data_IF_272706591943
#
_entry.id   IF_272706591943
#
_cell.length_a   1.000
_cell.length_b   1.000
_cell.length_c   1.000
_cell.angle_alpha   90.00
_cell.angle_beta   90.00
_cell.angle_gamma   90.00
#
_symmetry.space_group_name_H-M   'P 1'
#
loop_
_entity.id
_entity.type
_entity.pdbx_description
1 polymer ?
#
# COMPACT_ATOMS: atom_id res chain seq x y z
N UNK A 1 24.19 -20.11 22.65
CA UNK A 1 23.48 -19.25 24.07
C UNK A 1 24.40 -17.86 24.29
N UNK A 2 23.97 -16.99 23.91
CA UNK A 2 24.56 -15.40 24.57
C UNK A 2 23.89 -14.28 24.21
N UNK A 3 23.53 -14.19 25.55
CA UNK A 3 22.09 -12.91 26.21
C UNK A 3 23.16 -11.83 25.90
N UNK A 4 22.82 -10.81 25.52
CA UNK A 4 22.66 -8.96 25.54
C UNK A 4 22.42 -8.88 26.99
N UNK A 5 23.38 -7.66 27.35
CA UNK A 5 23.10 -6.99 28.32
C UNK A 5 22.34 -6.18 29.04
N UNK A 6 21.07 -6.00 28.05
CA UNK A 6 20.00 -5.57 28.64
C UNK A 6 19.23 -5.81 28.63
N UNK A 7 18.72 -6.92 28.89
CA UNK A 7 17.90 -7.75 29.42
C UNK A 7 16.52 -8.14 28.69
N UNK A 8 16.62 -7.46 27.51
CA UNK A 8 15.54 -8.15 26.64
C UNK A 8 15.68 -9.47 25.75
N UNK A 9 14.38 -10.27 26.22
CA UNK A 9 14.46 -11.45 25.31
C UNK A 9 13.54 -11.24 24.44
N UNK A 10 15.13 -11.40 23.35
CA UNK A 10 14.69 -11.16 21.72
C UNK A 10 14.43 -13.06 21.74
N UNK A 11 13.15 -13.60 21.81
CA UNK A 11 13.18 -14.50 20.90
C UNK A 11 13.28 -14.37 19.65
N UNK A 12 14.29 -15.21 19.56
CA UNK A 12 13.92 -15.50 17.81
C UNK A 12 13.46 -15.82 17.00
N UNK A 13 11.92 -15.80 16.89
CA UNK A 13 10.98 -16.56 16.17
C UNK A 13 11.37 -16.72 14.75
N UNK A 14 11.47 -17.89 14.79
CA UNK A 14 12.43 -18.84 13.33
C UNK A 14 11.19 -18.85 12.21
N UNK A 15 9.30 -18.14 12.40
CA UNK A 15 8.87 -18.45 11.43
C UNK A 15 8.37 -16.82 11.69
N UNK A 16 9.13 -15.93 11.28
CA UNK A 16 9.59 -14.77 10.17
C UNK A 16 9.21 -14.93 8.60
N UNK A 17 7.79 -15.15 8.63
CA UNK A 17 7.34 -15.23 6.80
C UNK A 17 6.77 -14.45 7.05
N UNK A 18 7.66 -13.38 5.84
CA UNK A 18 7.29 -12.46 5.00
C UNK A 18 5.81 -12.71 4.29
N UNK A 19 5.11 -12.78 4.79
CA UNK A 19 3.83 -13.52 4.00
C UNK A 19 2.72 -13.27 4.95
N UNK A 20 2.20 -12.04 5.50
CA UNK A 20 1.26 -11.65 6.30
C UNK A 20 0.67 -9.96 5.69
N UNK A 21 1.19 -9.69 4.65
CA UNK A 21 0.91 -8.31 3.72
C UNK A 21 0.47 -7.41 4.41
N UNK A 22 0.97 -7.07 5.75
CA UNK A 22 0.48 -6.39 6.60
C UNK A 22 0.52 -5.03 6.62
N UNK A 23 0.06 -4.05 6.10
CA UNK A 23 0.12 -2.52 5.86
C UNK A 23 1.02 -1.84 7.36
N UNK A 24 2.12 -1.48 7.32
CA UNK A 24 2.99 -0.63 8.57
C UNK A 24 2.13 0.86 7.76
N UNK A 25 0.80 0.58 8.87
CA UNK A 25 0.17 1.93 9.50
C UNK A 25 -0.64 1.21 10.70
N UNK A 26 -0.18 0.49 11.29
CA UNK A 26 -0.86 0.24 12.84
C UNK A 26 -0.44 1.48 13.89
N UNK A 27 -1.35 1.86 14.25
CA UNK A 27 -1.34 2.96 15.11
C UNK A 27 -0.13 3.06 16.89
N UNK A 28 0.29 4.27 16.91
CA UNK A 28 0.99 4.90 18.16
C UNK A 28 1.30 3.76 19.30
N UNK A 29 2.70 3.42 18.83
CA UNK A 29 3.54 2.97 20.53
C UNK A 29 3.57 4.28 20.61
N UNK A 30 3.89 4.62 22.11
CA UNK A 30 4.34 5.76 22.67
C UNK A 30 5.52 5.48 22.53
N UNK A 31 6.72 6.57 21.71
CA UNK A 31 7.80 6.64 21.56
C UNK A 31 8.76 5.67 19.74
N UNK A 32 7.67 5.80 19.82
CA UNK A 32 8.35 5.29 18.06
C UNK A 32 8.03 6.77 17.18
N UNK A 33 8.79 7.19 15.97
CA UNK A 33 8.37 8.13 15.13
C UNK A 33 7.52 7.28 14.22
N UNK A 34 6.73 7.96 12.97
CA UNK A 34 5.73 6.83 12.61
C UNK A 34 6.74 6.45 11.56
N UNK A 35 6.85 5.09 11.62
CA UNK A 35 7.60 4.32 10.17
C UNK A 35 7.16 5.24 9.57
N UNK A 36 7.48 5.32 7.97
CA UNK A 36 7.08 5.81 6.88
C UNK A 36 6.11 4.65 6.37
N UNK A 37 4.84 4.99 6.35
CA UNK A 37 3.77 4.13 5.60
C UNK A 37 4.21 3.51 4.60
N UNK A 38 4.66 2.41 3.92
CA UNK A 38 5.39 2.51 2.96
C UNK A 38 4.03 2.24 1.60
N UNK A 39 3.98 3.22 1.16
CA UNK A 39 3.10 4.07 0.09
C UNK A 39 3.43 3.20 -0.81
N UNK A 40 2.33 1.74 -1.37
CA UNK A 40 2.63 1.05 -2.30
C UNK A 40 1.93 2.07 -3.65
N UNK A 41 2.68 2.18 -4.83
CA UNK A 41 2.28 2.81 -6.04
C UNK A 41 0.94 2.05 -6.37
N UNK A 42 -0.85 2.48 -6.26
CA UNK A 42 -1.74 1.59 -6.68
C UNK A 42 -2.07 0.92 -5.60
N UNK A 43 -1.66 0.67 -4.28
CA UNK A 43 -2.22 0.37 -3.25
C UNK A 43 -3.33 1.69 -2.70
N UNK A 44 -4.64 1.88 -3.18
CA UNK A 44 -5.34 2.52 -2.62
C UNK A 44 -5.64 3.12 -1.78
N UNK A 45 -6.35 1.98 -1.47
CA UNK A 45 -7.25 1.47 -0.01
C UNK A 45 -6.34 1.10 1.05
N UNK A 46 -5.03 1.24 0.87
CA UNK A 46 -3.87 0.93 1.97
C UNK A 46 -4.10 -0.04 2.91
N UNK A 47 -4.11 -1.51 1.61
CA UNK A 47 -4.44 -2.84 2.46
C UNK A 47 -2.64 -3.22 2.53
N UNK A 48 -1.81 -3.02 1.73
CA UNK A 48 -0.61 -3.45 1.26
C UNK A 48 -0.54 -4.09 0.32
N UNK A 49 -1.45 -4.43 -0.06
CA UNK A 49 -1.93 -5.35 -1.35
C UNK A 49 -2.20 -4.20 -2.90
N UNK A 50 -2.10 -4.39 -4.13
CA UNK A 50 -2.10 -4.15 -5.19
C UNK A 50 -3.37 -5.27 -6.07
N UNK A 51 -4.44 -4.78 -6.21
CA UNK A 51 -5.64 -5.98 -6.20
C UNK A 51 -6.92 -5.39 -7.00
N UNK A 52 -7.55 -6.12 -7.20
CA UNK A 52 -8.83 -5.54 -7.74
C UNK A 52 -9.75 -4.85 -6.90
N UNK A 53 -9.50 -4.27 -5.58
CA UNK A 53 -10.31 -3.57 -4.76
C UNK A 53 -9.27 -2.66 -4.86
N UNK A 54 -8.46 -2.20 -5.24
CA UNK A 54 -7.74 -1.03 -5.41
C UNK A 54 -8.81 -0.32 -6.91
N UNK A 55 -8.98 -0.93 -7.73
CA UNK A 55 -9.28 -0.94 -9.12
C UNK A 55 -11.08 -0.61 -8.77
N UNK A 56 -11.87 -1.51 -7.94
CA UNK A 56 -12.73 -0.92 -7.37
C UNK A 56 -12.96 0.34 -6.48
N UNK A 57 -11.84 0.75 -5.69
CA UNK A 57 -12.13 1.87 -4.81
C UNK A 57 -11.87 3.31 -6.17
N UNK A 58 -11.03 2.99 -6.94
CA UNK A 58 -10.96 4.16 -7.90
C UNK A 58 -12.27 4.71 -8.44
N UNK A 59 -13.00 3.37 -8.98
CA UNK A 59 -14.15 3.47 -9.73
C UNK A 59 -14.94 3.96 -8.83
N UNK A 60 -15.05 3.62 -7.34
CA UNK A 60 -16.22 4.58 -6.49
C UNK A 60 -15.59 6.01 -6.13
N UNK A 61 -14.67 6.15 -6.36
CA UNK A 61 -14.21 8.07 -6.23
C UNK A 61 -14.57 8.48 -7.23
N UNK A 62 -13.86 8.10 -8.37
CA UNK A 62 -14.35 8.99 -9.31
C UNK A 62 -15.90 8.76 -10.29
N UNK A 63 -16.77 8.02 -9.69
CA UNK A 63 -17.33 7.65 -10.56
C UNK A 63 -19.00 7.49 -9.42
N UNK A 64 -18.81 6.96 -8.08
CA UNK A 64 -19.78 6.67 -7.11
C UNK A 64 -19.87 7.46 -6.20
N UNK A 65 -19.30 8.79 -5.90
CA UNK A 65 -19.52 9.61 -4.44
C UNK A 65 -18.57 8.67 -3.46
N UNK A 66 -17.58 7.89 -3.91
CA UNK A 66 -17.23 7.27 -2.63
C UNK A 66 -15.48 8.32 -2.30
N UNK A 67 -15.20 8.04 -1.01
CA UNK A 67 -13.71 8.81 -0.74
C UNK A 67 -12.62 8.78 -1.25
N UNK A 68 -12.37 10.32 -1.31
CA UNK A 68 -11.07 9.81 -2.31
C UNK A 68 -9.73 9.12 -1.59
N UNK A 69 -8.72 8.88 -2.08
CA UNK A 69 -7.93 7.84 -1.82
C UNK A 69 -7.19 8.58 -0.12
N UNK A 70 -6.94 8.33 0.80
CA UNK A 70 -5.52 8.86 1.98
C UNK A 70 -4.65 9.49 1.45
N UNK A 71 -3.99 8.76 0.41
CA UNK A 71 -2.77 8.94 -0.49
C UNK A 71 -3.05 9.43 -1.66
N UNK A 72 -3.43 10.75 -2.40
CA UNK A 72 -3.75 10.80 -3.43
C UNK A 72 -3.24 10.22 -4.97
N UNK A 73 -1.70 10.55 -4.73
CA UNK A 73 -0.74 10.19 -5.31
C UNK A 73 -0.85 8.99 -5.54
N UNK A 74 -1.26 7.90 -4.72
CA UNK A 74 -1.51 6.86 -5.01
C UNK A 74 -2.22 6.38 -6.15
N UNK A 75 -3.24 6.97 -6.38
CA UNK A 75 -4.36 7.14 -7.44
C UNK A 75 -4.18 7.38 -8.88
N UNK A 76 -3.04 8.40 -8.74
CA UNK A 76 -2.16 8.48 -10.31
C UNK A 76 -1.69 7.90 -11.03
N UNK A 77 -1.89 6.73 -11.49
CA UNK A 77 -0.82 5.52 -11.52
C UNK A 77 -0.27 5.38 -12.66
N UNK A 78 -0.62 6.16 -13.98
CA UNK A 78 0.45 7.01 -15.20
C UNK A 78 0.83 7.99 -14.74
N UNK A 79 0.59 8.49 -13.47
CA UNK A 79 1.60 9.71 -13.40
C UNK A 79 1.17 10.97 -14.36
N UNK A 80 -0.21 11.02 -14.56
CA UNK A 80 -0.30 11.91 -15.30
C UNK A 80 -1.97 12.70 -15.13
N UNK A 81 -1.98 13.30 -13.55
CA UNK A 81 -3.04 14.30 -12.48
C UNK A 81 -3.65 14.78 -13.97
N UNK A 82 -5.27 15.00 -13.78
CA UNK A 82 -5.54 14.12 -12.62
C UNK A 82 -6.37 12.39 -12.84
N UNK A 83 -6.26 12.08 -11.24
CA UNK A 83 -6.99 10.30 -11.61
C UNK A 83 -8.19 10.54 -12.33
N UNK A 84 -8.47 10.05 -13.10
CA UNK A 84 -8.76 9.69 -14.11
C UNK A 84 -9.65 8.58 -14.41
N UNK A 85 -10.47 7.65 -15.63
CA UNK A 85 -10.95 6.25 -16.06
C UNK A 85 -9.08 6.24 -16.45
N UNK A 86 -8.20 6.23 -17.14
CA UNK A 86 -7.13 6.08 -17.50
C UNK A 86 -6.05 5.70 -16.52
N UNK A 87 -6.13 5.89 -15.31
CA UNK A 87 -5.66 4.93 -14.12
C UNK A 87 -6.53 3.88 -14.20
N UNK A 88 -7.32 3.63 -14.06
CA UNK A 88 -8.29 2.58 -13.88
C UNK A 88 -7.89 1.93 -14.88
N UNK A 89 -7.98 1.97 -15.90
CA UNK A 89 -7.09 1.24 -17.47
C UNK A 89 -6.21 0.79 -17.13
N UNK A 90 -4.99 1.57 -16.60
CA UNK A 90 -3.46 1.77 -16.46
C UNK A 90 -3.83 0.19 -15.27
N UNK A 91 -4.28 0.58 -14.30
CA UNK A 91 -3.77 -0.49 -13.12
C UNK A 91 -4.93 -1.89 -13.54
N UNK A 92 -5.33 -2.40 -14.09
CA UNK A 92 -6.33 -2.97 -15.09
C UNK A 92 -5.14 -3.78 -15.67
N UNK A 93 -4.51 -2.88 -16.92
CA UNK A 93 -3.21 -3.74 -17.57
C UNK A 93 -2.14 -4.21 -16.72
N UNK A 94 -1.49 -3.21 -15.65
CA UNK A 94 -0.62 -3.87 -14.80
C UNK A 94 -0.75 -4.66 -14.64
N UNK A 95 -2.29 -4.94 -13.83
CA UNK A 95 -2.25 -6.80 -13.21
C UNK A 95 -2.94 -7.77 -13.99
N UNK A 96 -3.44 -7.27 -14.68
CA UNK A 96 -3.99 -8.66 -15.94
C UNK A 96 -3.71 -8.66 -17.08
N UNK A 97 -2.78 -7.70 -17.74
CA UNK A 97 -2.42 -7.94 -18.75
C UNK A 97 -0.77 -7.92 -19.26
N UNK A 98 0.18 -7.99 -18.27
CA UNK A 98 1.27 -7.55 -18.39
C UNK A 98 2.02 -6.32 -18.74
N UNK A 99 0.91 -5.25 -18.22
CA UNK A 99 1.35 -3.89 -18.73
C UNK A 99 2.33 -3.78 -17.86
N UNK A 100 2.70 -1.95 -18.41
CA UNK A 100 3.75 -1.66 -17.70
C UNK A 100 3.73 -1.18 -16.18
N UNK A 101 4.89 -1.09 -15.20
CA UNK A 101 4.83 -0.70 -14.22
C UNK A 101 4.23 0.42 -14.19
N UNK A 102 3.87 0.63 -12.55
CA UNK A 102 3.02 1.83 -12.21
C UNK A 102 3.79 3.23 -12.11
N UNK A 103 3.33 4.38 -11.88
CA UNK A 103 4.50 5.51 -11.55
C UNK A 103 3.50 6.44 -11.19
N UNK A 104 3.47 6.34 -9.90
CA UNK A 104 2.66 7.23 -9.10
C UNK A 104 3.05 8.62 -8.50
N UNK A 105 2.28 9.56 -8.92
CA UNK A 105 2.90 11.28 -8.50
C UNK A 105 2.29 11.99 -8.01
#
# INVERSE_FOLDING_TARGET
MMLPSDGSTVLYDPHFSSEDGSSGCELELIGHPPEPCHAICGDVDNDGLINILDIVFLINYKYKDGPAPYIYELGDVDGLDPINILDIVYLINNIYKDGADLLCR
#
